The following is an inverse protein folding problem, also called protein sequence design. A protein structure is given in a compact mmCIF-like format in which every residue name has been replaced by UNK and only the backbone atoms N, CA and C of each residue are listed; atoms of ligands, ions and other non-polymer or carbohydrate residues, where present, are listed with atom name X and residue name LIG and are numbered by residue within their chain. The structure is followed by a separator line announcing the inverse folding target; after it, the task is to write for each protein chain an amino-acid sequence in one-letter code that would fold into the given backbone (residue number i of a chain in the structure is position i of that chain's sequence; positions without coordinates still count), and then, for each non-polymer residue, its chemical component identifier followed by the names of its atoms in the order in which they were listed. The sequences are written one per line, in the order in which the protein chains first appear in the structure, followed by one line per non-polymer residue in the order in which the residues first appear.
data_IF_538963485467
#
_entry.id   IF_538963485467
#
_cell.length_a   1.000
_cell.length_b   1.000
_cell.length_c   1.000
_cell.angle_alpha   90.00
_cell.angle_beta   90.00
_cell.angle_gamma   90.00
#
_symmetry.space_group_name_H-M   'P 1'
#
loop_
_entity.id
_entity.type
_entity.pdbx_description
1 polymer ?
#
# COMPACT_ATOMS: atom_id res chain seq x y z
N UNK A 1 15.60 -4.87 16.07
CA UNK A 1 15.69 -6.20 16.15
C UNK A 1 14.41 -6.83 16.03
N UNK A 2 14.19 -7.26 14.32
CA UNK A 2 12.99 -8.23 14.42
C UNK A 2 12.35 -9.25 14.93
N UNK A 3 11.28 -9.31 15.46
CA UNK A 3 10.14 -10.45 16.61
C UNK A 3 11.11 -11.55 16.16
N UNK A 4 11.22 -12.12 16.80
CA UNK A 4 11.51 -13.49 16.68
C UNK A 4 10.98 -14.34 16.85
N UNK A 5 10.03 -15.07 15.93
CA UNK A 5 9.20 -15.66 16.07
C UNK A 5 9.50 -16.81 17.32
N UNK A 6 8.38 -17.28 18.18
CA UNK A 6 8.28 -18.04 19.53
C UNK A 6 8.56 -19.38 18.58
N UNK A 7 9.28 -20.22 18.33
CA UNK A 7 9.46 -21.94 18.37
C UNK A 7 8.59 -22.37 19.17
N UNK A 8 8.13 -23.33 18.59
CA UNK A 8 6.97 -24.49 19.52
C UNK A 8 8.47 -25.57 19.33
N UNK A 9 8.13 -26.51 20.19
CA UNK A 9 8.99 -27.53 20.75
C UNK A 9 8.80 -28.78 19.52
N UNK A 10 8.13 -28.38 18.53
CA UNK A 10 8.41 -29.17 17.18
C UNK A 10 8.87 -28.77 15.80
N UNK A 11 9.63 -26.95 16.48
CA UNK A 11 10.50 -26.89 15.51
C UNK A 11 9.96 -26.09 14.21
N UNK A 12 8.23 -25.96 14.29
CA UNK A 12 8.16 -25.39 13.24
C UNK A 12 7.71 -23.97 13.63
N UNK A 13 7.83 -22.61 13.26
CA UNK A 13 7.75 -21.26 13.27
C UNK A 13 5.96 -20.88 13.22
N UNK A 14 5.66 -21.14 14.14
CA UNK A 14 3.76 -20.45 14.03
C UNK A 14 3.76 -19.06 14.52
N UNK A 15 4.04 -18.44 13.17
CA UNK A 15 3.17 -16.98 13.33
C UNK A 15 1.79 -16.88 13.54
N UNK A 16 1.70 -16.83 15.17
CA UNK A 16 0.28 -16.35 15.40
C UNK A 16 0.59 -15.00 16.34
N UNK A 17 0.80 -13.93 15.28
CA UNK A 17 0.36 -12.64 15.69
C UNK A 17 -0.55 -12.05 16.57
N UNK A 18 -2.17 -12.78 16.43
CA UNK A 18 -3.37 -12.74 16.96
C UNK A 18 -3.56 -13.26 18.58
N UNK A 19 -2.44 -14.42 18.55
CA UNK A 19 -2.76 -15.39 19.77
C UNK A 19 -4.09 -15.98 20.07
N UNK A 20 -4.89 -15.88 19.02
CA UNK A 20 -6.02 -16.72 18.76
C UNK A 20 -6.01 -18.03 18.43
N UNK A 21 -6.18 -19.14 19.46
CA UNK A 21 -5.64 -20.43 19.35
C UNK A 21 -7.69 -20.59 17.80
N UNK A 22 -7.59 -20.44 16.85
CA UNK A 22 -9.01 -20.81 16.11
C UNK A 22 -8.77 -22.39 15.74
N UNK A 23 -9.41 -23.74 16.46
CA UNK A 23 -9.41 -25.06 15.30
C UNK A 23 -9.87 -24.68 14.25
N UNK A 24 -8.79 -24.58 13.18
CA UNK A 24 -9.07 -24.97 11.28
C UNK A 24 -9.61 -25.90 11.24
N UNK A 25 -9.93 -27.05 11.62
CA UNK A 25 -10.90 -27.90 11.28
C UNK A 25 -12.14 -27.46 10.61
N UNK A 26 -12.76 -26.32 10.86
CA UNK A 26 -14.12 -25.98 11.00
C UNK A 26 -14.14 -24.69 9.72
N UNK A 27 -13.66 -25.33 8.26
CA UNK A 27 -13.41 -23.98 7.45
C UNK A 27 -14.62 -23.11 7.42
N UNK A 28 -15.43 -23.67 7.39
CA UNK A 28 -17.00 -22.64 7.46
C UNK A 28 -17.71 -21.65 8.12
N UNK A 29 -16.96 -22.15 9.49
CA UNK A 29 -17.61 -21.22 10.71
C UNK A 29 -16.22 -20.22 11.33
N UNK A 30 -15.02 -20.40 10.18
CA UNK A 30 -13.79 -19.59 10.93
C UNK A 30 -14.36 -18.14 11.32
N UNK A 31 -14.56 -17.46 10.08
CA UNK A 31 -14.54 -16.01 9.95
C UNK A 31 -15.45 -15.09 11.39
N UNK A 32 -16.64 -16.33 11.44
CA UNK A 32 -17.78 -15.65 12.93
C UNK A 32 -16.88 -16.30 14.26
N UNK A 33 -16.02 -17.14 13.70
CA UNK A 33 -15.50 -17.23 15.46
C UNK A 33 -14.22 -16.12 15.55
N UNK A 34 -13.58 -15.87 14.52
CA UNK A 34 -12.49 -14.81 14.68
C UNK A 34 -13.14 -13.73 15.28
N UNK A 35 -14.17 -13.19 14.32
CA UNK A 35 -14.75 -12.00 14.77
C UNK A 35 -15.27 -12.10 15.91
N UNK A 36 -16.21 -12.91 16.42
CA UNK A 36 -16.46 -13.43 18.42
C UNK A 36 -15.57 -12.91 19.31
N UNK A 37 -14.73 -13.71 18.45
CA UNK A 37 -13.23 -14.11 19.64
C UNK A 37 -12.61 -12.24 19.92
N UNK A 38 -12.51 -11.55 18.19
CA UNK A 38 -12.12 -10.51 18.69
C UNK A 38 -12.96 -9.88 19.43
N UNK A 39 -14.12 -9.83 19.05
CA UNK A 39 -15.47 -8.66 19.78
C UNK A 39 -14.97 -8.84 21.63
N UNK A 40 -14.66 -10.20 21.94
CA UNK A 40 -14.66 -10.84 23.05
C UNK A 40 -13.63 -10.01 24.27
N UNK A 41 -12.19 -10.24 23.36
CA UNK A 41 -10.99 -9.39 23.68
C UNK A 41 -10.89 -8.34 23.97
N UNK A 42 -11.42 -7.69 22.43
CA UNK A 42 -10.95 -6.26 22.47
C UNK A 42 -12.01 -5.10 22.71
N UNK A 43 -13.65 -5.96 22.41
CA UNK A 43 -14.61 -4.78 22.31
C UNK A 43 -14.32 -4.49 20.60
N UNK A 44 -15.04 -3.41 20.79
CA UNK A 44 -15.29 -2.46 19.06
C UNK A 44 -14.22 -2.16 19.06
N UNK A 45 -13.43 -1.37 19.96
CA UNK A 45 -12.18 -0.59 19.54
C UNK A 45 -11.14 -1.79 18.95
N UNK A 46 -10.98 -2.65 18.95
CA UNK A 46 -10.10 -4.38 18.55
C UNK A 46 -10.76 -3.50 16.76
N UNK A 47 -11.35 -3.61 16.35
CA UNK A 47 -11.86 -3.56 14.75
C UNK A 47 -11.04 -2.79 14.39
N UNK A 48 -11.13 -0.94 14.91
CA UNK A 48 -10.70 0.07 14.45
C UNK A 48 -9.09 0.12 15.19
N UNK A 49 -8.55 -0.75 16.24
CA UNK A 49 -7.28 -0.50 15.97
C UNK A 49 -5.99 -0.86 14.96
N UNK A 50 -5.32 0.35 14.42
CA UNK A 50 -4.59 0.45 13.27
C UNK A 50 -5.23 1.09 12.08
N UNK A 51 -6.90 1.25 11.85
CA UNK A 51 -7.34 2.34 11.28
C UNK A 51 -6.80 3.47 10.79
N UNK A 52 -7.02 4.24 11.97
CA UNK A 52 -6.41 5.31 11.96
C UNK A 52 -5.01 5.57 11.77
N UNK A 53 -3.99 4.60 12.16
CA UNK A 53 -2.85 5.03 11.53
C UNK A 53 -2.70 4.62 9.87
N UNK A 54 -3.47 3.93 9.46
CA UNK A 54 -3.41 3.38 8.39
C UNK A 54 -3.98 4.70 7.27
N UNK A 55 -5.19 5.00 8.08
CA UNK A 55 -5.44 6.37 6.61
C UNK A 55 -4.73 7.17 7.22
N UNK A 56 -3.61 7.65 8.39
CA UNK A 56 -3.04 8.85 8.33
C UNK A 56 -2.01 8.79 7.36
N UNK A 57 -1.06 8.16 7.34
CA UNK A 57 -0.26 7.15 6.15
C UNK A 57 -0.61 7.00 4.87
N UNK A 58 -2.18 6.91 4.16
CA UNK A 58 -2.58 6.41 3.14
C UNK A 58 -3.14 7.51 2.42
N UNK A 59 -3.76 8.59 3.11
CA UNK A 59 -4.33 10.12 2.90
C UNK A 59 -3.05 11.16 2.22
N UNK A 60 -2.09 11.27 3.21
CA UNK A 60 -0.69 11.96 2.26
C UNK A 60 0.00 11.14 1.58
N UNK A 61 -0.43 9.63 1.04
CA UNK A 61 0.28 9.11 -0.17
C UNK A 61 -0.23 9.35 -1.13
N UNK A 62 -1.59 9.01 -1.35
CA UNK A 62 -2.61 9.15 -2.52
C UNK A 62 -2.63 10.45 -2.77
N UNK A 63 -2.44 11.91 -1.91
CA UNK A 63 -2.39 13.33 -2.38
C UNK A 63 -1.15 13.21 -3.25
N UNK A 64 0.15 13.15 -2.65
CA UNK A 64 1.13 12.93 -3.14
C UNK A 64 0.84 12.42 -4.21
N UNK A 65 0.54 11.26 -4.39
CA UNK A 65 0.70 10.36 -5.76
C UNK A 65 -0.43 11.42 -6.66
N UNK A 66 -1.37 11.98 -6.56
CA UNK A 66 -2.09 12.79 -7.89
C UNK A 66 -1.22 14.19 -8.18
N UNK A 67 -0.52 14.32 -6.96
CA UNK A 67 0.16 15.92 -7.24
C UNK A 67 1.03 15.70 -8.42
N UNK A 68 2.31 14.91 -8.24
CA UNK A 68 3.22 14.64 -8.74
C UNK A 68 2.86 13.43 -10.14
N UNK A 69 1.58 12.88 -10.25
CA UNK A 69 1.21 12.43 -11.21
C UNK A 69 0.39 13.64 -12.50
N UNK A 70 0.07 14.72 -11.67
CA UNK A 70 -0.21 15.91 -12.42
C UNK A 70 1.34 16.90 -12.98
N UNK A 71 2.08 17.06 -12.51
CA UNK A 71 3.40 17.72 -12.55
C UNK A 71 3.84 16.95 -13.50
N UNK A 72 4.03 15.68 -13.03
CA UNK A 72 5.13 14.97 -14.14
C UNK A 72 3.89 14.77 -15.83
N UNK A 73 3.08 14.47 -15.40
CA UNK A 73 2.03 14.44 -16.98
C UNK A 73 1.98 16.01 -17.52
N UNK A 74 1.89 17.28 -16.74
CA UNK A 74 1.92 18.64 -17.73
C UNK A 74 3.44 18.85 -18.49
N UNK A 75 4.58 18.00 -17.46
CA UNK A 75 5.77 18.69 -17.71
C UNK A 75 6.42 17.52 -18.89
N UNK A 76 5.94 15.97 -18.99
CA UNK A 76 5.37 15.57 -20.04
C UNK A 76 5.34 16.22 -21.63
N UNK A 77 4.34 16.52 -21.40
CA UNK A 77 3.32 16.80 -22.04
C UNK A 77 4.00 18.28 -23.24
N UNK A 78 4.98 19.07 -22.63
CA UNK A 78 5.74 20.36 -22.97
C UNK A 78 6.92 19.49 -23.76
N UNK A 79 7.48 18.31 -23.17
CA UNK A 79 8.75 18.25 -23.70
C UNK A 79 8.35 17.31 -25.12
N UNK A 80 7.39 16.14 -24.79
CA UNK A 80 7.12 15.54 -26.16
C UNK A 80 6.44 16.10 -27.54
N UNK A 81 6.76 15.84 -29.00
CA UNK A 81 6.50 16.14 -29.56
C UNK A 81 4.60 16.25 -29.72
N UNK A 82 3.81 17.16 -30.02
CA UNK A 82 2.36 16.33 -30.16
C UNK A 82 1.96 15.57 -31.03
N UNK A 83 2.73 14.42 -31.74
CA UNK A 83 2.53 13.38 -32.33
C UNK A 83 2.31 12.20 -31.20
N UNK A 84 2.98 12.17 -30.26
CA UNK A 84 2.88 11.10 -28.84
C UNK A 84 1.58 10.92 -28.70
N UNK A 85 1.20 9.40 -28.23
CA UNK A 85 -0.59 9.17 -28.28
C UNK A 85 -0.15 9.71 -26.41
N UNK A 86 -1.76 10.10 -25.71
CA UNK A 86 -1.18 10.42 -24.50
C UNK A 86 -0.97 9.36 -24.06
N UNK A 87 -1.39 8.36 -24.02
CA UNK A 87 -0.97 6.93 -23.42
C UNK A 87 0.55 6.77 -23.11
N UNK A 88 1.66 6.96 -23.64
CA UNK A 88 2.77 6.86 -23.08
C UNK A 88 3.08 7.53 -22.37
N UNK A 89 2.92 9.10 -22.64
CA UNK A 89 2.88 10.19 -21.76
C UNK A 89 2.08 9.90 -20.34
N UNK A 90 1.02 8.94 -19.96
CA UNK A 90 0.59 8.48 -18.80
C UNK A 90 1.23 7.35 -18.12
N UNK A 91 1.88 6.52 -19.28
CA UNK A 91 2.67 5.24 -19.33
C UNK A 91 3.78 5.36 -18.60
N UNK A 92 4.82 6.58 -18.55
CA UNK A 92 5.53 6.85 -18.25
C UNK A 92 5.87 7.85 -16.50
N UNK A 93 4.72 9.03 -16.70
CA UNK A 93 3.94 9.38 -15.64
C UNK A 93 3.85 8.96 -14.15
N UNK A 94 2.96 8.09 -14.29
CA UNK A 94 2.18 7.06 -13.73
C UNK A 94 3.50 6.54 -12.77
N UNK A 95 4.55 5.90 -13.31
CA UNK A 95 5.64 4.91 -12.40
C UNK A 95 6.63 6.06 -11.94
N UNK A 96 6.70 7.39 -12.34
CA UNK A 96 7.56 7.88 -12.12
C UNK A 96 6.87 9.14 -10.83
N UNK A 97 5.74 9.15 -11.00
CA UNK A 97 4.97 9.73 -9.85
C UNK A 97 5.21 8.83 -8.64
N UNK A 98 4.94 7.30 -8.93
CA UNK A 98 4.99 6.34 -8.02
C UNK A 98 6.44 5.98 -7.39
N UNK A 99 7.31 5.88 -7.82
CA UNK A 99 8.62 6.49 -7.39
C UNK A 99 8.93 7.13 -6.82
N UNK A 100 8.51 8.70 -6.97
CA UNK A 100 8.70 9.92 -5.76
C UNK A 100 7.98 9.58 -4.82
N UNK A 101 6.85 9.85 -4.84
CA UNK A 101 6.01 9.01 -3.88
C UNK A 101 6.23 7.97 -2.86
N UNK A 102 7.13 6.75 -3.70
CA UNK A 102 7.40 5.96 -2.51
C UNK A 102 8.49 6.45 -2.03
N UNK A 103 9.78 6.99 -2.47
CA UNK A 103 10.93 7.49 -1.83
C UNK A 103 10.21 8.86 -0.54
N UNK A 104 9.16 9.60 -0.88
CA UNK A 104 9.12 10.26 0.17
C UNK A 104 7.60 9.67 1.28
N UNK A 105 7.05 8.61 1.06
CA UNK A 105 5.88 8.37 2.04
C UNK A 105 6.85 6.86 2.49
N UNK A 106 7.57 6.39 2.32
CA UNK A 106 8.36 5.29 2.79
C UNK A 106 8.57 5.05 4.35
N UNK A 107 9.33 5.93 4.89
CA UNK A 107 9.07 6.25 6.82
C UNK A 107 7.69 5.97 7.23
N UNK A 108 7.00 6.60 6.58
CA UNK A 108 5.57 6.69 7.17
C UNK A 108 4.88 5.37 6.95
N UNK A 109 5.10 4.43 5.49
CA UNK A 109 4.39 3.20 5.30
C UNK A 109 5.51 2.31 6.39
N UNK A 110 6.78 2.29 7.08
CA UNK A 110 7.29 1.68 7.87
C UNK A 110 6.88 1.31 9.20
N UNK A 111 6.67 2.78 9.72
CA UNK A 111 5.52 3.04 10.68
C UNK A 111 4.43 2.73 10.93
N UNK A 112 3.78 2.76 9.94
CA UNK A 112 2.64 1.97 9.47
C UNK A 112 2.22 0.45 9.39
N UNK A 113 3.45 -0.35 8.89
CA UNK A 113 3.48 -1.48 9.05
C UNK A 113 4.06 -1.95 10.35
N UNK A 114 4.53 -1.52 11.09
CA UNK A 114 5.51 -1.60 12.56
C UNK A 114 4.10 -1.19 13.65
N UNK A 115 2.76 -0.54 13.57
CA UNK A 115 2.03 -0.68 14.06
C UNK A 115 0.78 -1.28 13.93
N UNK A 116 0.87 -2.31 12.87
CA UNK A 116 -0.04 -2.93 12.42
C UNK A 116 0.56 -4.38 13.03
N UNK A 117 2.07 -4.52 12.69
CA UNK A 117 2.42 -5.92 13.45
C UNK A 117 2.77 -5.96 15.10
N UNK A 118 3.63 -5.18 15.70
CA UNK A 118 3.37 -4.95 17.16
C UNK A 118 2.53 -4.49 17.61
N UNK A 119 1.17 -3.97 17.15
CA UNK A 119 -0.19 -3.82 17.51
C UNK A 119 0.02 -2.48 18.98
N UNK A 120 0.86 -1.75 18.63
CA UNK A 120 0.73 -0.46 18.99
C UNK A 120 -0.17 0.37 18.85
N UNK A 121 -0.34 1.22 20.16
CA UNK A 121 -1.84 2.29 19.97
C UNK A 121 -0.99 3.49 19.36
N UNK A 122 -0.41 3.92 19.78
CA UNK A 122 0.46 5.44 19.58
C UNK A 122 1.59 5.57 18.46
N UNK A 123 1.36 6.05 17.50
CA UNK A 123 1.96 6.87 15.98
C UNK A 123 3.20 7.19 16.64
N UNK A 124 3.09 8.64 16.75
CA UNK A 124 4.16 9.01 17.40
C UNK A 124 5.28 8.59 18.66
N UNK A 125 4.84 7.79 19.08
CA UNK A 125 5.97 7.02 20.39
C UNK A 125 6.39 5.78 19.38
N UNK A 126 5.72 4.84 18.34
CA UNK A 126 6.27 3.75 17.42
C UNK A 126 7.31 4.60 16.38
N UNK A 127 6.84 6.00 16.19
CA UNK A 127 7.96 6.58 15.07
C UNK A 127 9.12 7.06 15.87
N UNK A 128 9.14 7.45 17.37
CA UNK A 128 10.04 7.90 18.01
C UNK A 128 10.72 7.00 18.78
N UNK A 129 10.64 5.43 18.75
CA UNK A 129 11.34 4.21 19.04
C UNK A 129 11.90 3.76 17.73
N UNK A 130 11.37 3.74 16.43
CA UNK A 130 11.77 3.34 15.33
C UNK A 130 12.75 3.88 15.40
N UNK A 131 12.90 5.09 14.94
CA UNK A 131 13.84 6.63 14.90
C UNK A 131 14.99 6.07 15.54
N UNK A 132 14.81 6.04 17.19
CA UNK A 132 16.13 5.17 17.97
C UNK A 132 16.60 3.94 17.31
N UNK A 133 15.93 2.77 17.42
CA UNK A 133 15.99 1.96 16.77
C UNK A 133 16.77 1.46 15.47
N UNK A 134 16.26 2.65 14.27
CA UNK A 134 17.02 2.34 12.64
C UNK A 134 17.39 2.91 12.34
N UNK A 135 17.21 4.51 12.65
CA UNK A 135 17.35 6.08 12.49
C UNK A 135 17.57 6.22 10.92
N UNK A 136 18.27 6.34 10.20
CA UNK A 136 18.49 6.59 8.87
C UNK A 136 18.02 4.92 7.67
N UNK A 137 17.97 3.88 8.40
CA UNK A 137 18.39 2.71 7.33
C UNK A 137 16.65 2.57 7.12
N UNK A 138 15.84 2.92 8.24
CA UNK A 138 13.91 3.26 7.94
C UNK A 138 13.84 3.51 6.27
N UNK A 139 14.48 4.77 6.45
CA UNK A 139 14.16 5.05 4.21
C UNK A 139 14.19 3.83 3.59
N UNK A 140 15.60 3.32 3.46
CA UNK A 140 16.01 2.10 2.61
C UNK A 140 15.53 1.04 2.57
N UNK A 141 14.76 0.66 3.94
CA UNK A 141 13.83 -0.58 4.01
C UNK A 141 12.67 -0.61 3.17
N UNK A 142 12.62 -1.60 2.36
CA UNK A 142 11.58 -2.11 2.10
C UNK A 142 11.54 -1.29 0.61
N UNK A 143 12.23 -0.45 0.42
CA UNK A 143 11.78 0.40 -0.45
C UNK A 143 12.34 -0.19 -1.84
N UNK A 144 12.81 -0.90 -2.29
CA UNK A 144 13.36 -1.85 -3.41
C UNK A 144 12.23 -2.40 -3.91
N UNK A 145 11.72 -3.40 -3.00
CA UNK A 145 10.33 -4.21 -3.00
C UNK A 145 9.16 -3.35 -3.71
N UNK A 146 8.74 -1.76 -2.88
CA UNK A 146 7.46 -0.98 -3.18
C UNK A 146 8.30 -0.49 -4.94
N UNK A 147 9.50 -0.25 -4.69
CA UNK A 147 9.39 0.54 -6.21
C UNK A 147 9.23 -0.86 -7.18
N UNK A 148 9.71 -1.65 -7.21
CA UNK A 148 9.57 -2.90 -8.09
C UNK A 148 7.65 -3.28 -8.38
N UNK A 149 7.08 -3.28 -6.84
CA UNK A 149 5.70 -3.25 -6.74
C UNK A 149 5.49 -1.99 -7.35
N UNK A 150 4.83 -0.78 -7.08
CA UNK A 150 4.76 0.82 -8.10
C UNK A 150 5.14 0.22 -9.17
N UNK A 151 5.98 -0.03 -9.97
CA UNK A 151 6.31 0.05 -11.25
C UNK A 151 5.21 -1.11 -12.18
N UNK A 152 4.95 -2.53 -11.08
CA UNK A 152 4.27 -3.50 -12.23
C UNK A 152 2.76 -2.95 -11.39
N UNK A 153 2.48 -2.55 -10.91
CA UNK A 153 1.11 -1.99 -10.13
C UNK A 153 0.69 -0.80 -11.52
N UNK A 154 1.23 0.06 -11.76
CA UNK A 154 0.99 1.34 -12.34
C UNK A 154 1.42 0.22 -14.28
N UNK A 155 2.20 0.21 -14.38
CA UNK A 155 1.88 -0.71 -16.12
C UNK A 155 0.62 -1.20 -16.12
N UNK A 156 0.38 -2.39 -15.06
CA UNK A 156 -0.77 -2.82 -15.14
C UNK A 156 -2.11 -2.33 -14.95
N UNK A 157 -2.39 -1.17 -14.65
CA UNK A 157 -2.63 -0.51 -14.42
C UNK A 157 -3.19 -0.17 -15.32
N UNK A 158 -2.47 0.64 -16.21
CA UNK A 158 -2.58 1.64 -17.49
C UNK A 158 -3.47 0.44 -18.62
N UNK A 159 -2.31 -0.62 -18.85
CA UNK A 159 -2.64 -1.84 -19.47
C UNK A 159 -4.17 -2.25 -19.26
N UNK A 160 -4.84 -1.75 -18.04
CA UNK A 160 -5.92 -2.77 -17.98
C UNK A 160 -6.83 -1.54 -18.08
N UNK A 161 -6.44 -0.14 -17.75
CA UNK A 161 -7.18 1.02 -18.21
C UNK A 161 -7.48 1.62 -19.74
N UNK A 162 -6.52 1.06 -20.65
CA UNK A 162 -6.41 1.37 -22.11
C UNK A 162 -7.73 -0.18 -22.52
N UNK A 163 -7.41 -1.20 -22.53
CA UNK A 163 -7.77 -2.14 -22.58
C UNK A 163 -9.39 -2.43 -22.76
N UNK A 164 -9.39 -1.87 -21.40
CA UNK A 164 -11.03 -1.28 -21.09
C UNK A 164 -11.96 -0.58 -21.63
N UNK A 165 -10.97 0.83 -21.86
CA UNK A 165 -11.34 2.09 -22.71
C UNK A 165 -11.79 1.62 -24.34
N UNK A 166 -10.70 0.53 -24.72
CA UNK A 166 -10.85 0.61 -26.17
C UNK A 166 -12.08 -0.51 -25.93
N UNK A 167 -12.41 -1.14 -25.58
CA UNK A 167 -13.79 -2.50 -24.86
C UNK A 167 -14.72 -1.76 -24.53
N UNK A 168 -14.94 -0.47 -23.52
CA UNK A 168 -16.28 -0.31 -23.59
C UNK A 168 -16.48 0.88 -24.30
N UNK A 169 -15.48 1.62 -25.05
CA UNK A 169 -15.98 3.02 -26.16
C UNK A 169 -16.77 2.34 -27.02
N UNK A 170 -18.54 2.74 -26.92
CA UNK A 170 -19.20 2.63 -27.75
C UNK A 170 -18.78 3.57 -29.28
N UNK A 171 -19.23 3.54 -29.95
CA UNK A 171 -18.96 3.68 -31.20
C UNK A 171 -19.22 5.24 -31.42
N UNK A 172 -20.55 6.05 -30.71
CA UNK A 172 -21.22 7.38 -30.96
C UNK A 172 -20.04 7.96 -29.43
N UNK A 173 -19.03 7.78 -29.14
CA UNK A 173 -18.26 8.43 -28.50
C UNK A 173 -16.48 8.27 -29.10
N UNK A 174 -16.16 7.55 -29.81
CA UNK A 174 -15.33 7.75 -30.61
C UNK A 174 -14.45 8.99 -31.24
N UNK A 175 -15.31 9.80 -31.45
CA UNK A 175 -15.05 11.16 -32.11
C UNK A 175 -15.22 12.25 -31.01
N UNK A 176 -15.21 11.70 -30.02
CA UNK A 176 -14.89 13.00 -28.63
C UNK A 176 -13.94 12.41 -27.88
N UNK A 177 -13.41 11.64 -28.11
CA UNK A 177 -12.30 11.17 -27.36
C UNK A 177 -11.04 11.05 -27.89
N UNK A 178 -9.86 12.15 -27.30
CA UNK A 178 -8.49 12.46 -27.69
C UNK A 178 -7.74 11.60 -27.11
N UNK A 179 -6.91 10.70 -28.07
CA UNK A 179 -6.47 9.47 -27.49
C UNK A 179 -4.79 9.83 -27.34
#
# INVERSE_FOLDING_TARGET
MMVLGRTDKMGKTVMNPLNIQVDLTKKRLVIGAIVKELYKRDGLRGFYRGYFASLLAYVPGSALWWMFYSVYSDRLLRVMPSSTPHMMINCMAGPMSGITVCLITNPMDVVRARIQVQRMNSVLQTFWQLWQEEGLKMYKMGLSARVMQSIISSFLLVLGYETLKRWSVHEHYKDKIRW
#
